data_IF_283799297699
#
_entry.id   IF_283799297699
#
_cell.length_a   1.000
_cell.length_b   1.000
_cell.length_c   1.000
_cell.angle_alpha   90.00
_cell.angle_beta   90.00
_cell.angle_gamma   90.00
#
_symmetry.space_group_name_H-M   'P 1'
#
loop_
_entity.id
_entity.type
_entity.pdbx_description
1 polymer ?
#
# COMPACT_ATOMS: atom_id res chain seq x y z
N UNK A 1 -33.44 2.26 -8.75
CA UNK A 1 -32.14 2.26 -9.29
C UNK A 1 -31.07 1.97 -7.87
N UNK A 2 -30.04 0.39 -7.74
CA UNK A 2 -29.56 0.47 -7.06
C UNK A 2 -28.40 1.02 -7.30
N UNK A 3 -27.87 2.09 -6.52
CA UNK A 3 -26.50 2.80 -6.53
C UNK A 3 -25.45 2.28 -5.60
N UNK A 4 -24.82 1.90 -6.99
CA UNK A 4 -23.48 1.18 -6.57
C UNK A 4 -22.04 1.44 -6.66
N UNK A 5 -21.50 2.09 -5.44
CA UNK A 5 -20.14 2.73 -5.62
C UNK A 5 -19.10 2.35 -6.67
N UNK A 6 -18.91 3.24 -6.99
CA UNK A 6 -17.63 3.16 -8.89
C UNK A 6 -16.73 2.09 -8.06
N UNK A 7 -16.42 2.01 -7.06
CA UNK A 7 -14.66 1.31 -6.59
C UNK A 7 -15.67 -0.10 -5.92
N UNK A 8 -16.82 -0.53 -5.72
CA UNK A 8 -17.13 -1.19 -4.40
C UNK A 8 -16.98 -2.40 -4.90
N UNK A 9 -16.25 -3.00 -5.96
CA UNK A 9 -15.44 -4.59 -6.18
C UNK A 9 -13.99 -4.33 -6.27
N UNK A 10 -13.18 -3.01 -5.69
CA UNK A 10 -11.99 -3.12 -6.02
C UNK A 10 -11.30 -2.93 -4.85
N UNK A 11 -10.25 -3.84 -4.91
CA UNK A 11 -9.19 -4.32 -3.77
C UNK A 11 -8.00 -3.56 -3.91
N UNK A 12 -7.71 -2.05 -3.39
CA UNK A 12 -6.69 -1.48 -3.64
C UNK A 12 -5.48 -1.20 -2.52
N UNK A 13 -4.13 -1.45 -2.67
CA UNK A 13 -3.39 -1.93 -2.32
C UNK A 13 -2.66 -0.39 -1.78
N UNK A 14 -2.21 -0.07 -0.72
CA UNK A 14 -1.54 1.18 -0.32
C UNK A 14 -0.26 1.17 0.34
N UNK A 15 0.78 1.40 -0.34
CA UNK A 15 2.27 1.58 -0.25
C UNK A 15 3.26 2.33 0.25
N UNK A 16 2.66 2.52 1.53
CA UNK A 16 3.49 3.79 2.32
C UNK A 16 4.98 3.69 2.78
N UNK A 17 5.82 4.73 3.36
CA UNK A 17 6.97 4.37 3.99
C UNK A 17 7.05 6.03 4.34
N UNK A 18 8.44 6.39 4.91
CA UNK A 18 9.09 7.57 5.15
C UNK A 18 9.93 7.68 4.05
N UNK A 19 10.59 8.79 3.38
CA UNK A 19 11.52 9.14 2.33
C UNK A 19 12.59 9.73 2.91
N UNK A 20 14.17 9.62 2.64
CA UNK A 20 14.93 10.35 3.06
C UNK A 20 14.65 12.00 2.14
N UNK A 21 14.24 11.83 1.39
CA UNK A 21 13.98 13.33 0.80
C UNK A 21 13.12 14.07 1.39
N UNK A 22 12.21 13.48 2.00
CA UNK A 22 10.92 14.53 2.66
C UNK A 22 11.55 16.04 3.21
N UNK A 23 12.25 15.90 3.73
CA UNK A 23 13.13 17.54 4.12
C UNK A 23 13.20 18.44 3.36
N UNK A 24 13.78 17.66 2.33
CA UNK A 24 14.29 18.47 1.13
C UNK A 24 13.33 19.16 0.51
N UNK A 25 12.44 18.04 0.23
CA UNK A 25 10.84 18.45 -0.35
C UNK A 25 10.31 19.74 -0.01
N UNK A 26 10.50 19.99 1.73
CA UNK A 26 9.55 20.82 2.36
C UNK A 26 8.32 19.77 3.18
N UNK A 27 8.56 18.53 2.89
CA UNK A 27 7.98 17.97 3.69
C UNK A 27 8.10 17.29 4.90
N UNK A 28 7.02 17.39 5.82
CA UNK A 28 7.19 16.31 7.12
C UNK A 28 6.70 15.10 7.42
N UNK A 29 6.57 14.14 8.15
CA UNK A 29 6.01 13.17 8.58
C UNK A 29 4.58 13.12 8.57
N UNK A 30 3.67 14.24 9.28
CA UNK A 30 2.49 14.69 9.03
C UNK A 30 2.29 14.80 7.44
N UNK A 31 2.72 15.15 6.79
CA UNK A 31 2.58 15.15 4.98
C UNK A 31 1.96 13.27 4.73
N UNK A 32 2.41 12.77 4.81
CA UNK A 32 2.37 11.56 5.02
C UNK A 32 1.01 10.96 5.70
N UNK A 33 1.00 11.03 6.81
CA UNK A 33 -0.60 10.68 7.56
C UNK A 33 -1.34 11.33 6.83
N UNK A 34 -1.62 12.68 6.47
CA UNK A 34 -2.37 13.18 5.48
C UNK A 34 -2.77 13.10 4.17
N UNK A 35 -1.55 12.75 3.72
CA UNK A 35 -1.50 11.42 2.37
C UNK A 35 -2.60 10.00 2.51
N UNK A 36 -1.83 8.99 3.34
CA UNK A 36 -2.77 7.96 4.10
C UNK A 36 -3.98 8.35 4.07
N UNK A 37 -4.17 9.27 5.04
CA UNK A 37 -5.54 9.65 5.43
C UNK A 37 -6.58 10.55 4.07
N UNK A 38 -6.06 10.65 3.38
CA UNK A 38 -6.88 11.30 2.09
C UNK A 38 -6.94 10.58 1.11
N UNK A 39 -5.85 9.96 0.83
CA UNK A 39 -5.78 8.71 -0.08
C UNK A 39 -6.95 7.90 0.31
N UNK A 40 -6.82 6.79 1.67
CA UNK A 40 -7.86 6.21 2.21
C UNK A 40 -9.44 6.71 2.49
N UNK A 41 -9.81 7.71 2.79
CA UNK A 41 -10.35 8.15 2.88
C UNK A 41 -11.66 8.35 1.26
N UNK A 42 -11.08 9.06 0.42
CA UNK A 42 -11.76 8.78 -0.85
C UNK A 42 -11.88 7.51 -1.33
N UNK A 43 -10.86 6.60 -1.06
CA UNK A 43 -11.54 5.38 -1.90
C UNK A 43 -12.20 4.31 -0.78
N UNK A 44 -12.50 4.81 0.43
CA UNK A 44 -13.33 3.92 1.18
C UNK A 44 -14.62 4.64 0.56
N UNK A 45 -14.92 5.95 0.62
CA UNK A 45 -15.81 6.47 0.52
C UNK A 45 -16.39 6.35 -1.30
N UNK A 46 -15.62 5.30 -1.76
CA UNK A 46 -16.23 4.84 -3.98
C UNK A 46 -16.30 3.74 -3.48
N UNK A 47 -16.43 3.05 -2.22
CA UNK A 47 -16.41 1.65 -1.80
C UNK A 47 -15.13 0.36 -2.30
N UNK A 48 -14.21 1.23 -2.21
CA UNK A 48 -12.74 0.19 -1.92
C UNK A 48 -12.66 -0.07 -0.83
N UNK A 49 -11.92 -1.65 -0.61
CA UNK A 49 -11.49 -2.44 -0.08
C UNK A 49 -10.01 -1.89 -0.35
N UNK A 50 -9.45 -1.46 1.45
CA UNK A 50 -7.87 -0.72 1.04
C UNK A 50 -6.89 -2.51 1.76
N UNK A 51 -5.93 -3.30 0.67
CA UNK A 51 -5.29 -3.79 1.49
C UNK A 51 -3.61 -3.08 2.39
N UNK A 52 -3.43 -3.43 3.04
CA UNK A 52 -1.91 -2.75 3.62
C UNK A 52 -1.13 -3.83 4.00
N UNK A 53 -0.09 -3.91 3.82
CA UNK A 53 1.17 -4.82 4.56
C UNK A 53 1.83 -4.23 5.79
N UNK A 54 1.09 -3.38 6.33
CA UNK A 54 1.86 -3.19 7.82
C UNK A 54 2.12 -3.51 9.12
N UNK A 55 3.09 -3.02 9.67
CA UNK A 55 3.47 -3.56 11.15
C UNK A 55 2.09 -3.10 12.12
N UNK A 56 2.14 -3.18 13.36
CA UNK A 56 1.17 -2.92 14.40
C UNK A 56 2.18 -1.86 15.47
N UNK A 57 2.64 -1.16 14.96
CA UNK A 57 3.70 -0.12 15.91
C UNK A 57 2.79 1.08 16.17
N UNK A 58 2.74 1.68 17.54
CA UNK A 58 2.07 2.62 17.65
C UNK A 58 2.30 3.65 17.32
N UNK A 59 1.62 4.77 16.70
CA UNK A 59 1.31 5.61 15.69
C UNK A 59 1.96 5.27 14.29
N UNK A 60 1.82 4.08 13.93
CA UNK A 60 1.81 3.23 12.54
C UNK A 60 0.73 3.85 11.35
N UNK A 61 0.52 3.90 9.94
CA UNK A 61 0.03 3.92 9.37
C UNK A 61 -1.73 2.98 9.29
N UNK A 62 -1.51 1.26 9.99
CA UNK A 62 -2.19 0.74 10.19
C UNK A 62 -3.18 0.82 11.34
N UNK A 63 -2.68 1.78 12.21
CA UNK A 63 -3.94 2.00 13.42
C UNK A 63 -4.59 3.35 12.87
N UNK A 64 -4.08 3.82 11.99
CA UNK A 64 -4.75 5.24 11.34
C UNK A 64 -5.91 5.05 10.51
N UNK A 65 -5.30 3.50 9.40
CA UNK A 65 -6.25 2.93 8.68
C UNK A 65 -7.68 2.54 9.28
N UNK A 66 -7.33 1.93 10.54
CA UNK A 66 -8.15 1.55 11.54
C UNK A 66 -9.11 2.17 11.79
N UNK A 67 -8.86 3.61 12.43
CA UNK A 67 -9.23 4.05 13.21
C UNK A 67 -10.19 5.04 11.69
N UNK A 68 -9.86 5.23 10.49
CA UNK A 68 -10.53 5.77 9.49
C UNK A 68 -11.88 5.02 8.88
N UNK A 69 -11.61 3.90 9.29
CA UNK A 69 -12.66 2.78 8.48
C UNK A 69 -13.93 2.91 9.36
N UNK A 70 -13.44 2.69 11.20
CA UNK A 70 -14.24 2.84 12.02
C UNK A 70 -15.04 3.90 12.23
N UNK A 71 -14.49 5.24 11.38
CA UNK A 71 -15.47 6.51 11.77
C UNK A 71 -15.84 6.79 10.34
N UNK A 72 -15.79 5.89 9.07
CA UNK A 72 -16.48 5.76 7.99
C UNK A 72 -17.88 4.89 7.88
N UNK A 73 -17.91 3.77 8.57
CA UNK A 73 -19.21 2.93 9.22
C UNK A 73 -19.81 3.32 9.85
N UNK A 74 -19.57 4.52 10.73
CA UNK A 74 -20.49 5.40 11.81
C UNK A 74 -21.42 6.17 10.44
N UNK A 75 -21.40 6.16 9.61
CA UNK A 75 -21.83 7.67 8.32
C UNK A 75 -22.13 6.72 7.37
N UNK A 76 -22.29 4.86 7.41
CA UNK A 76 -22.37 4.28 6.23
C UNK A 76 -23.54 3.62 6.56
N UNK A 77 -24.77 3.42 5.34
CA UNK A 77 -25.92 3.21 5.55
C UNK A 77 -26.09 1.87 6.08
N UNK A 78 -27.58 1.41 6.95
CA UNK A 78 -27.65 0.60 7.84
C UNK A 78 -27.78 -0.97 6.60
N UNK A 79 -26.68 -1.75 7.12
CA UNK A 79 -26.69 -2.82 5.79
C UNK A 79 -25.22 -3.11 5.90
N UNK A 80 -24.22 -1.87 5.74
CA UNK A 80 -23.28 -1.93 5.26
C UNK A 80 -22.00 -3.13 6.16
N UNK A 81 -21.99 -4.22 5.71
CA UNK A 81 -21.09 -5.04 6.07
C UNK A 81 -19.90 -5.78 5.51
N UNK A 82 -19.21 -4.85 4.54
CA UNK A 82 -18.01 -4.87 3.79
C UNK A 82 -16.80 -4.61 4.69
N UNK A 83 -15.73 -5.37 4.94
CA UNK A 83 -14.69 -5.20 5.39
C UNK A 83 -14.21 -3.84 4.42
N UNK A 84 -13.77 -2.83 5.41
CA UNK A 84 -13.00 -1.42 4.42
C UNK A 84 -11.80 -1.79 4.26
N UNK A 85 -11.07 -2.52 5.40
CA UNK A 85 -9.39 -2.41 5.31
C UNK A 85 -8.78 -3.71 5.99
N UNK A 86 -8.18 -4.47 4.82
CA UNK A 86 -7.63 -5.85 5.06
C UNK A 86 -5.90 -5.28 5.55
N UNK A 87 -5.52 -5.97 6.45
CA UNK A 87 -4.13 -4.91 7.05
C UNK A 87 -3.39 -6.73 7.05
N UNK A 88 -2.25 -7.08 6.06
CA UNK A 88 -1.36 -7.91 6.39
C UNK A 88 -0.12 -7.87 6.88
N UNK A 89 0.20 -8.73 8.07
CA UNK A 89 1.09 -8.71 9.04
C UNK A 89 1.87 -10.01 8.11
N UNK A 90 3.44 -9.72 8.10
CA UNK A 90 4.21 -10.78 7.44
C UNK A 90 4.39 -11.56 9.06
N UNK A 91 4.94 -12.92 8.86
CA UNK A 91 5.31 -13.81 9.61
C UNK A 91 6.55 -13.41 10.67
N UNK A 92 7.46 -12.67 10.25
CA UNK A 92 8.32 -12.23 11.13
C UNK A 92 7.60 -11.15 12.09
N UNK A 93 7.00 -10.27 11.93
CA UNK A 93 6.36 -9.29 12.44
C UNK A 93 5.27 -9.74 13.97
N UNK A 94 4.35 -10.93 13.28
CA UNK A 94 3.84 -11.10 13.99
C UNK A 94 4.16 -11.98 14.73
N UNK A 95 4.82 -13.11 14.78
CA UNK A 95 5.44 -14.09 15.43
C UNK A 95 5.81 -13.89 16.82
N UNK A 96 6.43 -12.78 17.20
CA UNK A 96 6.29 -11.85 18.70
C UNK A 96 5.48 -11.50 19.30
N UNK A 97 4.18 -11.31 18.58
CA UNK A 97 3.30 -11.34 19.24
C UNK A 97 2.06 -12.28 19.58
N UNK A 98 1.72 -12.02 21.17
CA UNK A 98 0.80 -13.56 21.71
C UNK A 98 -0.42 -13.47 20.71
N UNK A 99 -0.98 -14.58 21.30
CA UNK A 99 -2.29 -14.94 20.15
C UNK A 99 -3.66 -14.14 20.77
N UNK A 100 -3.67 -14.00 21.76
CA UNK A 100 -4.47 -13.17 22.30
C UNK A 100 -4.71 -11.86 22.37
N UNK A 101 -3.66 -11.12 22.10
CA UNK A 101 -3.61 -9.75 21.50
C UNK A 101 -3.85 -9.52 20.12
N UNK A 102 -3.61 -10.36 19.24
CA UNK A 102 -4.44 -10.66 18.03
C UNK A 102 -5.70 -11.42 17.95
N UNK A 103 -6.40 -11.68 19.14
CA UNK A 103 -7.54 -12.56 19.06
C UNK A 103 -8.46 -11.01 19.37
N UNK A 104 -7.93 -10.60 20.29
CA UNK A 104 -8.29 -9.19 20.62
C UNK A 104 -8.78 -8.15 19.97
N UNK A 105 -7.27 -7.59 19.41
CA UNK A 105 -7.53 -6.77 18.01
C UNK A 105 -8.47 -7.02 16.72
N UNK A 106 -8.61 -8.71 16.45
CA UNK A 106 -9.09 -9.02 15.55
C UNK A 106 -10.72 -8.51 15.93
N UNK A 107 -11.27 -8.90 17.30
CA UNK A 107 -12.68 -8.59 17.69
C UNK A 107 -12.85 -7.24 17.74
N UNK A 108 -11.94 -6.45 18.12
CA UNK A 108 -11.62 -4.97 17.95
C UNK A 108 -12.11 -4.42 16.79
N UNK A 109 -11.87 -5.11 15.56
CA UNK A 109 -12.18 -4.11 14.38
C UNK A 109 -13.02 -5.07 13.23
N UNK A 110 -13.97 -5.95 14.13
CA UNK A 110 -15.00 -6.93 13.27
C UNK A 110 -15.73 -6.33 13.05
N UNK A 111 -15.74 -6.28 11.70
CA UNK A 111 -17.02 -5.42 10.99
C UNK A 111 -16.43 -4.45 9.82
N UNK A 112 -15.31 -3.81 10.43
CA UNK A 112 -14.96 -2.52 9.95
C UNK A 112 -13.55 -2.59 9.11
N UNK A 113 -12.76 -3.57 9.91
CA UNK A 113 -11.41 -4.34 9.24
C UNK A 113 -11.32 -5.93 9.66
N UNK A 114 -10.00 -5.97 9.33
CA UNK A 114 -9.46 -7.43 9.52
C UNK A 114 -8.27 -7.94 9.57
N UNK A 115 -7.33 -8.53 10.50
CA UNK A 115 -5.45 -8.57 10.60
C UNK A 115 -5.67 -9.84 10.04
N UNK A 116 -4.95 -10.18 8.61
CA UNK A 116 -4.66 -11.38 8.61
C UNK A 116 -2.86 -11.36 8.72
N UNK A 117 -2.68 -12.73 9.56
CA UNK A 117 -1.46 -12.82 9.84
C UNK A 117 -0.56 -14.17 8.89
N UNK A 118 0.68 -13.65 8.25
CA UNK A 118 0.87 -14.16 7.00
C UNK A 118 1.64 -16.24 7.52
N UNK A 119 1.77 -16.61 7.03
CA UNK A 119 2.88 -18.27 7.45
C UNK A 119 3.95 -17.39 6.45
N UNK A 120 5.19 -18.20 6.69
CA UNK A 120 6.98 -18.22 6.19
C UNK A 120 5.90 -18.13 4.41
N UNK A 121 5.16 -19.03 4.02
CA UNK A 121 5.25 -19.40 3.32
C UNK A 121 4.11 -18.85 1.91
N UNK A 122 3.51 -17.47 2.66
CA UNK A 122 2.49 -16.55 2.46
C UNK A 122 0.87 -17.32 2.56
N UNK A 123 0.77 -17.82 3.13
CA UNK A 123 -0.58 -18.53 3.42
C UNK A 123 -1.08 -17.50 4.31
N UNK A 124 -2.23 -17.87 5.05
CA UNK A 124 -3.00 -16.88 5.98
C UNK A 124 -3.27 -17.78 7.34
N UNK A 125 -2.55 -17.42 8.27
CA UNK A 125 -2.66 -18.10 9.93
C UNK A 125 -3.83 -17.78 10.79
N UNK A 126 -4.48 -18.44 10.93
CA UNK A 126 -5.36 -17.97 11.87
C UNK A 126 -4.94 -18.19 13.39
N UNK A 127 -5.16 -16.91 13.76
CA UNK A 127 -5.12 -16.31 15.19
C UNK A 127 -4.87 -17.87 16.70
N UNK A 128 -5.92 -18.38 16.22
CA UNK A 128 -5.91 -19.56 17.09
C UNK A 128 -4.92 -20.97 16.53
N UNK A 129 -4.78 -20.62 15.39
CA UNK A 129 -3.58 -21.78 15.43
C UNK A 129 -1.78 -21.34 15.33
N UNK A 130 -2.09 -20.23 15.27
CA UNK A 130 -0.44 -19.87 15.66
C UNK A 130 -0.18 -20.91 17.07
N UNK A 131 1.17 -21.23 16.71
CA UNK A 131 2.20 -21.63 18.06
C UNK A 131 2.53 -20.36 18.88
N UNK A 132 3.01 -20.43 20.47
CA UNK A 132 3.08 -19.65 20.98
C UNK A 132 4.29 -18.57 20.33
N UNK A 133 4.38 -17.09 21.20
CA UNK A 133 4.91 -16.11 20.75
C UNK A 133 6.61 -16.34 20.56
N UNK A 134 7.21 -16.22 19.75
CA UNK A 134 8.87 -16.58 19.35
C UNK A 134 9.62 -15.29 20.84
N UNK A 135 10.08 -16.00 21.00
CA UNK A 135 11.07 -14.98 21.84
C UNK A 135 12.20 -14.93 21.56
N UNK A 136 13.33 -15.69 20.14
CA UNK A 136 14.03 -16.02 19.13
C UNK A 136 14.18 -14.90 18.28
N UNK A 137 15.03 -13.68 17.95
CA UNK A 137 14.61 -13.09 16.64
C UNK A 137 14.77 -13.81 15.60
N UNK A 138 13.77 -13.08 14.72
CA UNK A 138 14.02 -13.74 13.11
C UNK A 138 15.32 -13.58 12.39
N UNK A 139 16.01 -14.43 12.14
CA UNK A 139 16.82 -14.08 10.67
C UNK A 139 16.32 -13.82 9.70
N UNK A 140 17.89 -12.44 8.69
CA UNK A 140 17.72 -11.19 7.78
C UNK A 140 16.95 -12.22 6.42
N UNK A 141 16.95 -13.58 7.04
CA UNK A 141 16.76 -14.17 5.58
C UNK A 141 14.89 -14.95 6.17
N UNK A 142 14.91 -14.94 6.96
CA UNK A 142 13.42 -15.16 7.52
C UNK A 142 12.56 -13.60 7.30
N UNK A 143 13.53 -12.57 7.72
CA UNK A 143 12.82 -11.38 7.34
C UNK A 143 12.37 -11.05 6.01
N UNK A 144 13.25 -10.98 5.02
CA UNK A 144 13.70 -11.42 3.81
C UNK A 144 12.37 -12.11 3.05
N UNK A 145 12.19 -13.32 3.50
CA UNK A 145 11.37 -14.62 2.93
C UNK A 145 10.25 -13.94 2.82
N UNK A 146 10.15 -13.99 4.52
CA UNK A 146 8.36 -13.68 5.28
C UNK A 146 7.93 -12.25 4.85
N UNK A 147 8.37 -11.02 4.74
CA UNK A 147 7.75 -9.73 4.06
C UNK A 147 7.33 -10.10 2.45
N UNK A 148 8.14 -10.84 1.56
CA UNK A 148 8.34 -11.22 0.29
C UNK A 148 6.78 -12.19 0.35
N UNK A 149 7.01 -13.37 1.00
CA UNK A 149 5.52 -13.88 0.89
C UNK A 149 4.06 -13.32 1.37
N UNK A 150 4.33 -12.06 2.53
CA UNK A 150 3.46 -11.39 2.31
C UNK A 150 3.12 -10.29 1.20
N UNK A 151 4.13 -9.77 1.12
CA UNK A 151 3.56 -8.54 -0.10
C UNK A 151 3.37 -9.23 -1.64
N UNK A 152 3.57 -10.67 -1.98
CA UNK A 152 3.09 -11.86 -2.56
C UNK A 152 1.31 -12.11 -2.42
N UNK A 153 1.30 -12.19 -1.11
CA UNK A 153 -0.42 -12.12 -0.88
C UNK A 153 -1.07 -10.98 -0.99
N UNK A 154 -0.39 -9.62 -0.64
CA UNK A 154 -1.55 -8.60 -0.63
C UNK A 154 -1.21 -8.26 -2.58
N UNK A 155 -0.55 -8.43 -3.39
CA UNK A 155 -0.59 -8.41 -4.74
C UNK A 155 -1.91 -9.46 -4.99
N UNK A 156 -1.49 -10.31 -4.75
CA UNK A 156 -2.65 -11.30 -5.30
C UNK A 156 -4.25 -10.89 -5.22
N UNK A 157 -4.20 -10.64 -4.07
CA UNK A 157 -5.68 -9.86 -3.37
C UNK A 157 -5.79 -8.37 -3.88
N UNK A 158 -5.51 -7.61 -4.45
CA UNK A 158 -5.45 -6.37 -4.72
C UNK A 158 -5.74 -6.40 -6.28
N UNK A 159 -6.45 -5.77 -6.76
CA UNK A 159 -6.66 -5.24 -8.44
C UNK A 159 -5.86 -3.95 -8.82
N UNK A 160 -5.21 -2.95 -7.83
CA UNK A 160 -4.63 -1.80 -7.91
C UNK A 160 -3.35 -1.71 -7.05
N UNK A 161 -2.53 -0.30 -7.05
CA UNK A 161 -1.27 -0.08 -6.00
C UNK A 161 -1.18 1.24 -5.91
N UNK A 162 -1.15 1.47 -5.17
CA UNK A 162 -0.60 3.22 -5.18
C UNK A 162 0.42 2.78 -4.27
N UNK A 163 1.51 3.39 -4.38
CA UNK A 163 2.91 3.40 -3.83
C UNK A 163 3.19 5.47 -3.75
N UNK A 164 3.71 5.46 -2.18
CA UNK A 164 4.42 6.76 -2.18
C UNK A 164 5.39 6.59 -1.03
N UNK A 165 6.82 7.67 -1.46
CA UNK A 165 7.71 7.81 -0.81
C UNK A 165 8.29 6.47 -1.10
N UNK A 166 9.02 6.04 0.58
CA UNK A 166 10.07 4.74 0.75
C UNK A 166 11.16 4.78 1.07
N UNK A 167 11.91 4.40 2.01
CA UNK A 167 13.28 4.50 2.27
C UNK A 167 14.12 3.84 1.10
N UNK A 168 15.19 4.00 1.06
CA UNK A 168 16.48 3.83 -0.26
C UNK A 168 17.52 2.96 0.67
N UNK A 169 17.38 2.86 1.85
CA UNK A 169 18.25 2.39 3.35
C UNK A 169 18.02 1.95 4.23
N UNK A 170 18.60 1.32 4.93
CA UNK A 170 18.32 0.78 6.37
C UNK A 170 16.91 -0.10 6.39
N UNK A 171 16.34 -0.41 5.00
CA UNK A 171 15.29 -1.88 4.37
C UNK A 171 15.53 -3.09 5.41
N UNK A 172 14.95 -3.59 5.86
CA UNK A 172 14.77 -5.28 6.12
C UNK A 172 14.11 -6.23 4.27
N UNK A 173 15.10 -6.98 4.16
CA UNK A 173 14.59 -7.39 3.19
C UNK A 173 15.35 -7.12 1.87
N UNK A 174 14.45 -7.90 0.72
CA UNK A 174 15.34 -8.20 -0.54
C UNK A 174 15.62 -6.89 -1.51
N UNK A 175 14.91 -5.47 -0.96
CA UNK A 175 15.11 -4.76 -1.62
C UNK A 175 14.07 -3.78 -0.75
N UNK A 176 13.87 -2.37 -1.04
CA UNK A 176 13.06 -1.19 -0.06
C UNK A 176 11.87 -1.58 -0.65
N UNK A 177 11.07 -0.90 0.45
CA UNK A 177 9.46 -2.81 0.30
C UNK A 177 8.71 -1.95 -0.76
N UNK A 178 8.54 -0.59 -0.69
CA UNK A 178 7.48 -0.10 -1.35
C UNK A 178 8.16 -0.58 -2.74
N UNK A 179 9.34 -0.60 -2.84
CA UNK A 179 10.04 -0.72 -4.72
C UNK A 179 9.64 -2.16 -4.97
N UNK A 180 9.92 -3.43 -4.10
CA UNK A 180 9.15 -4.85 -4.12
C UNK A 180 8.06 -4.53 -4.40
N UNK A 181 6.92 -4.15 -4.01
CA UNK A 181 5.78 -4.04 -3.69
C UNK A 181 5.52 -3.70 -5.46
N UNK A 182 5.60 -2.26 -5.80
CA UNK A 182 5.68 -1.75 -7.12
C UNK A 182 6.25 -2.71 -8.19
N UNK A 183 7.75 -3.82 -8.17
CA UNK A 183 7.95 -4.30 -8.92
C UNK A 183 7.06 -5.37 -9.08
N UNK A 184 6.69 -6.45 -8.14
CA UNK A 184 5.25 -7.09 -8.18
C UNK A 184 4.27 -6.41 -8.69
N UNK A 185 3.85 -5.25 -8.86
CA UNK A 185 2.84 -4.88 -9.39
C UNK A 185 3.06 -4.65 -10.98
N UNK A 186 3.95 -4.45 -11.43
CA UNK A 186 4.82 -4.15 -12.36
C UNK A 186 4.87 -5.32 -12.95
N UNK A 187 5.23 -6.65 -12.86
CA UNK A 187 5.48 -7.90 -13.45
C UNK A 187 4.21 -8.74 -13.45
N UNK A 188 3.20 -8.23 -12.61
CA UNK A 188 1.61 -8.75 -12.44
C UNK A 188 0.71 -8.17 -13.45
N UNK A 189 1.05 -7.22 -13.99
CA UNK A 189 0.21 -5.82 -15.14
C UNK A 189 -0.31 -5.60 -14.23
N UNK A 190 -0.72 -5.34 -13.19
CA UNK A 190 -1.31 -4.71 -12.34
C UNK A 190 -1.39 -3.42 -12.01
N UNK A 191 -1.97 -2.33 -12.19
CA UNK A 191 -2.57 -0.87 -12.45
C UNK A 191 -2.16 -0.40 -10.82
N UNK A 192 -0.62 -0.01 -11.72
CA UNK A 192 0.19 1.28 -10.81
C UNK A 192 0.37 2.30 -10.56
N UNK A 193 -0.44 3.25 -9.61
CA UNK A 193 0.05 4.53 -9.63
C UNK A 193 0.91 5.44 -8.46
N UNK A 194 1.97 5.93 -8.75
CA UNK A 194 3.31 6.35 -8.53
C UNK A 194 2.89 8.07 -8.04
N UNK A 195 3.01 8.06 -6.82
CA UNK A 195 2.95 9.30 -6.11
C UNK A 195 4.47 9.75 -5.64
N UNK A 196 5.18 9.98 -6.87
CA UNK A 196 6.77 10.22 -6.87
C UNK A 196 7.08 11.76 -6.00
N UNK A 197 6.31 12.59 -5.54
CA UNK A 197 6.07 13.85 -5.02
C UNK A 197 7.29 13.43 -3.42
N UNK A 198 6.17 12.44 -2.84
CA UNK A 198 7.04 12.70 -1.61
C UNK A 198 8.26 11.66 -1.68
N UNK A 199 8.99 11.71 -2.68
CA UNK A 199 10.05 11.32 -2.84
C UNK A 199 10.71 9.90 -2.90
N UNK A 200 11.61 9.21 -2.22
CA UNK A 200 12.41 7.57 -2.17
C UNK A 200 12.01 7.47 -2.93
N UNK A 201 12.25 5.82 -3.23
CA UNK A 201 12.45 4.83 -4.14
C UNK A 201 11.02 4.91 -5.13
N UNK A 202 10.01 5.29 -4.55
CA UNK A 202 8.68 5.88 -5.16
C UNK A 202 10.00 7.20 -6.62
N UNK A 203 10.08 8.10 -6.38
CA UNK A 203 10.33 9.06 -7.14
C UNK A 203 11.62 8.14 -8.09
N UNK A 204 12.60 7.33 -7.43
CA UNK A 204 13.53 6.34 -8.17
C UNK A 204 12.85 5.68 -9.11
N UNK A 205 11.72 4.73 -9.29
CA UNK A 205 11.38 3.96 -10.07
C UNK A 205 10.61 5.38 -11.06
N UNK A 206 9.91 6.01 -10.49
CA UNK A 206 9.47 6.84 -11.42
C UNK A 206 10.49 7.55 -12.67
N UNK A 207 11.50 7.92 -12.17
CA UNK A 207 12.55 8.24 -13.36
C UNK A 207 12.95 7.16 -13.83
N UNK A 208 13.07 5.89 -13.58
CA UNK A 208 13.78 4.42 -14.51
C UNK A 208 12.37 4.63 -15.32
N UNK A 209 10.67 4.54 -15.04
CA UNK A 209 10.49 4.62 -16.16
C UNK A 209 9.82 5.77 -16.99
N UNK A 210 11.22 6.50 -16.97
CA UNK A 210 11.02 8.45 -18.02
C UNK A 210 9.96 9.02 -17.46
N UNK A 211 9.17 9.05 -16.50
CA UNK A 211 8.51 9.86 -16.45
C UNK A 211 8.83 11.32 -15.94
N UNK A 212 9.59 11.54 -15.05
CA UNK A 212 10.67 12.39 -14.63
C UNK A 212 12.03 11.99 -14.95
N UNK A 213 12.96 13.63 -15.16
CA UNK A 213 13.97 13.73 -15.31
C UNK A 213 15.11 13.37 -13.84
N UNK A 214 16.07 12.69 -13.77
CA UNK A 214 16.82 12.68 -12.22
C UNK A 214 17.24 14.22 -11.52
N UNK A 215 16.39 14.34 -10.79
CA UNK A 215 17.03 15.81 -10.26
C UNK A 215 16.87 15.74 -8.49
N UNK A 216 16.97 14.17 -7.97
CA UNK A 216 17.41 13.68 -7.13
C UNK A 216 18.49 13.39 -7.24
N UNK A 217 19.29 12.81 -5.67
CA UNK A 217 20.46 12.09 -5.62
C UNK A 217 20.62 11.12 -6.17
N UNK A 218 21.70 10.86 -6.85
CA UNK A 218 21.94 9.53 -7.87
C UNK A 218 22.18 8.45 -6.89
N UNK A 219 21.42 7.71 -6.42
CA UNK A 219 20.87 6.47 -5.59
C UNK A 219 21.03 5.09 -6.48
N UNK A 220 21.91 4.09 -5.44
CA UNK A 220 21.43 2.84 -5.90
C UNK A 220 21.25 2.02 -5.62
N UNK A 221 20.31 1.82 -4.96
CA UNK A 221 19.34 0.68 -4.15
C UNK A 221 19.38 -0.64 -4.38
N UNK A 222 19.54 -1.76 -3.85
CA UNK A 222 19.53 -3.11 -4.73
C UNK A 222 18.14 -3.41 -5.06
N UNK A 223 18.17 -3.84 -6.34
CA UNK A 223 17.16 -3.78 -7.11
C UNK A 223 16.36 -2.94 -8.24
N UNK A 224 17.25 -1.32 -7.74
CA UNK A 224 16.85 -0.04 -8.89
C UNK A 224 16.80 -0.80 -10.59
N UNK A 225 17.95 -1.45 -10.57
CA UNK A 225 17.69 -1.72 -12.04
C UNK A 225 16.99 -2.81 -12.69
N UNK A 226 16.02 -3.53 -12.02
CA UNK A 226 14.94 -4.54 -12.31
C UNK A 226 13.73 -3.15 -13.23
N UNK A 227 13.82 -2.11 -12.84
CA UNK A 227 12.74 -1.36 -13.47
C UNK A 227 12.85 -0.81 -14.82
N UNK A 228 14.48 -1.10 -15.39
CA UNK A 228 14.97 -0.77 -16.62
C UNK A 228 13.77 -0.62 -17.73
N UNK A 229 13.29 -2.20 -17.65
CA UNK A 229 12.47 -3.06 -18.68
C UNK A 229 11.08 -2.34 -18.82
N UNK A 230 10.60 -1.57 -17.73
CA UNK A 230 8.92 -0.89 -17.60
C UNK A 230 9.19 0.47 -18.29
N UNK A 231 8.14 1.12 -18.53
CA UNK A 231 7.42 2.98 -19.38
C UNK A 231 6.54 2.72 -18.69
N UNK A 232 6.18 4.20 -18.81
CA UNK A 232 5.34 4.79 -18.90
C UNK A 232 3.39 3.99 -18.88
N UNK A 233 3.61 3.03 -20.12
CA UNK A 233 2.60 2.27 -20.47
C UNK A 233 2.48 1.12 -19.33
N UNK A 234 3.64 0.48 -18.86
CA UNK A 234 3.57 -0.70 -18.01
C UNK A 234 2.29 -0.09 -16.48
N UNK A 235 2.37 1.22 -16.37
CA UNK A 235 1.23 1.42 -15.17
C UNK A 235 -0.01 1.01 -15.53
N UNK A 236 -0.52 1.40 -16.53
CA UNK A 236 -2.01 0.41 -16.64
C UNK A 236 -2.90 0.95 -15.92
N UNK A 237 -2.45 2.52 -15.43
CA UNK A 237 -3.66 2.97 -14.01
C UNK A 237 -4.68 3.68 -14.62
N UNK A 238 -5.03 3.33 -16.37
CA UNK A 238 -6.20 4.68 -16.82
C UNK A 238 -5.75 6.02 -16.89
N UNK A 239 -4.36 6.31 -16.47
CA UNK A 239 -4.16 8.07 -16.82
C UNK A 239 -2.96 7.88 -18.01
N UNK A 240 -3.43 9.27 -18.83
CA UNK A 240 -2.24 9.09 -19.39
C UNK A 240 -1.05 9.20 -19.17
N UNK A 241 0.00 9.74 -20.51
CA UNK A 241 1.35 9.89 -19.64
C UNK A 241 1.26 11.47 -19.34
N UNK A 242 0.68 12.21 -19.50
CA UNK A 242 0.91 13.98 -19.10
C UNK A 242 0.37 13.45 -17.65
N UNK A 243 -0.50 13.22 -17.11
CA UNK A 243 -1.16 12.56 -15.86
C UNK A 243 -0.65 11.99 -15.38
N UNK A 244 0.09 10.76 -15.31
CA UNK A 244 0.82 9.96 -14.52
C UNK A 244 2.32 11.64 -14.28
N UNK A 245 2.86 11.35 -15.59
CA UNK A 245 3.65 12.94 -14.84
C UNK A 245 3.80 13.62 -13.85
N UNK A 246 2.51 14.57 -14.11
CA UNK A 246 1.41 15.15 -13.10
C UNK A 246 1.46 14.93 -11.73
N UNK A 247 1.18 13.44 -11.71
CA UNK A 247 0.97 12.64 -10.50
C UNK A 247 2.34 12.44 -9.48
N UNK A 248 3.38 11.97 -10.28
CA UNK A 248 4.50 12.02 -10.05
C UNK A 248 5.12 12.96 -9.50
N UNK A 249 4.82 14.27 -10.32
CA UNK A 249 5.57 15.56 -9.56
C UNK A 249 5.36 16.22 -8.81
N UNK A 250 3.93 16.15 -8.14
CA UNK A 250 2.75 16.23 -6.99
C UNK A 250 2.80 15.90 -5.70
N UNK A 251 3.22 16.78 -4.84
CA UNK A 251 2.98 16.82 -3.21
C UNK A 251 1.63 17.20 -2.70
N UNK A 252 0.57 17.65 -3.69
CA UNK A 252 -0.32 18.55 -3.07
C UNK A 252 -0.84 16.77 -3.02
N UNK A 253 -1.95 16.82 -2.10
CA UNK A 253 -2.27 15.53 -1.98
C UNK A 253 -3.72 15.32 -2.54
N UNK A 254 -4.41 16.79 -2.65
CA UNK A 254 -5.81 16.76 -3.24
C UNK A 254 -5.73 16.46 -4.82
N UNK A 255 -4.78 16.92 -5.50
CA UNK A 255 -4.32 16.66 -6.67
C UNK A 255 -4.03 15.39 -7.28
N UNK A 256 -3.21 14.32 -6.31
CA UNK A 256 -2.95 13.05 -6.37
C UNK A 256 -4.02 12.42 -6.22
N UNK A 257 -4.87 12.75 -5.37
CA UNK A 257 -6.65 11.89 -4.94
C UNK A 257 -7.50 12.09 -6.79
N UNK A 258 -7.30 13.68 -6.90
CA UNK A 258 -8.27 13.57 -8.27
C UNK A 258 -7.76 12.97 -9.38
N UNK A 259 -6.10 12.44 -9.23
CA UNK A 259 -5.47 11.68 -10.35
C UNK A 259 -6.25 10.40 -10.08
N UNK A 260 -5.58 9.81 -9.25
CA UNK A 260 -5.93 8.37 -8.87
C UNK A 260 -7.63 8.34 -9.44
N UNK A 261 -8.08 9.00 -8.52
CA UNK A 261 -9.26 9.08 -8.88
C UNK A 261 -10.48 8.79 -9.97
N UNK A 262 -9.77 9.67 -11.17
CA UNK A 262 -9.70 9.63 -12.54
C UNK A 262 -9.06 8.26 -13.34
N UNK A 263 -8.11 7.96 -12.87
CA UNK A 263 -7.45 7.12 -13.63
C UNK A 263 -8.80 5.44 -13.21
N UNK A 264 -8.88 5.23 -12.18
CA UNK A 264 -9.97 3.94 -11.10
C UNK A 264 -11.01 4.53 -12.18
N UNK A 265 -11.58 5.57 -11.90
CA UNK A 265 -12.85 5.83 -13.07
C UNK A 265 -12.79 5.52 -14.49
N UNK A 266 -11.69 5.26 -15.29
CA UNK A 266 -11.60 5.31 -16.69
C UNK A 266 -11.37 3.70 -16.79
N UNK A 267 -10.91 3.38 -15.43
CA UNK A 267 -10.47 1.81 -15.98
C UNK A 267 -11.90 1.02 -15.91
N UNK A 268 -13.20 1.66 -15.05
CA UNK A 268 -14.45 0.57 -15.18
C UNK A 268 -15.28 1.03 -16.22
N UNK A 269 -14.48 2.25 -16.53
CA UNK A 269 -15.35 2.34 -18.21
C UNK A 269 -14.99 1.56 -19.25
N UNK A 270 -14.05 0.89 -19.20
CA UNK A 270 -13.18 0.19 -20.34
C UNK A 270 -13.80 -1.06 -19.99
N UNK A 271 -13.78 -1.73 -18.44
CA UNK A 271 -14.09 -2.88 -17.91
C UNK A 271 -15.73 -3.04 -18.71
N UNK A 272 -16.61 -2.06 -18.12
CA UNK A 272 -18.49 -2.31 -18.44
C UNK A 272 -18.60 -1.97 -19.98
N UNK A 273 -17.77 -1.98 -20.45
CA UNK A 273 -18.10 -1.98 -22.44
C UNK A 273 -17.29 -3.09 -22.90
#
# INVERSE_FOLDING_TARGET
>A
MNYREPLSQRAVAISISTSPDMALLGLGPEHLDDAMTEVARHLLAMGARLLYGGDLREHGFSRLLFELVARHRRDADLGDERVGVSNYLAWPVHAHLSADRLIELSNALKGSAEVLCMGPDGTVVLPEARGPATTAPATDKEWADGLTAMRMAVRSASDARIVLGGTVEGFKGRMPGVAEEALLSLENEQPLFLLGGFGGCTFDIAVELGLTPNTGPNRSWLGRGRFSGFSVDSLRNGLTANENKALVATAHIDQAVALVLRGFLRQEKIAGN
#
